data_IF_616798637239
#
_entry.id   IF_616798637239
#
_cell.length_a   1.000
_cell.length_b   1.000
_cell.length_c   1.000
_cell.angle_alpha   90.00
_cell.angle_beta   90.00
_cell.angle_gamma   90.00
#
_symmetry.space_group_name_H-M   'P 1'
#
loop_
_entity.id
_entity.type
_entity.pdbx_description
1 polymer ?
#
# COMPACT_ATOMS: atom_id res chain seq x y z
N UNK A 1 4.25 -0.75 18.00
CA UNK A 1 3.35 -1.12 16.89
C UNK A 1 2.09 0.12 17.86
N UNK A 2 0.86 0.90 17.55
CA UNK A 2 -0.05 1.35 17.86
C UNK A 2 -1.43 0.82 16.80
N UNK A 3 -2.39 0.61 17.55
CA UNK A 3 -3.65 0.48 17.16
C UNK A 3 -4.73 1.53 17.42
N UNK A 4 -5.41 1.49 16.39
CA UNK A 4 -6.92 2.36 16.98
C UNK A 4 -8.05 1.73 16.40
N UNK A 5 -8.44 1.47 17.87
CA UNK A 5 -9.99 0.25 18.05
C UNK A 5 -11.42 1.23 18.17
N UNK A 6 -12.31 1.23 17.79
CA UNK A 6 -14.10 1.74 17.99
C UNK A 6 -15.13 0.83 17.46
N UNK A 7 -16.14 1.00 17.60
CA UNK A 7 -17.38 0.99 17.11
C UNK A 7 -17.66 1.28 15.53
N UNK A 8 -18.28 1.07 15.21
CA UNK A 8 -18.30 1.73 13.42
C UNK A 8 -19.04 3.00 13.86
N UNK A 9 -18.38 3.68 12.45
CA UNK A 9 -18.78 5.22 12.45
C UNK A 9 -18.10 6.01 13.32
N UNK A 10 -17.04 5.60 14.82
CA UNK A 10 -15.93 6.06 15.08
C UNK A 10 -14.92 7.47 15.06
N UNK A 11 -15.06 7.38 13.48
CA UNK A 11 -13.96 8.25 12.98
C UNK A 11 -12.46 7.57 12.61
N UNK A 12 -12.11 5.89 12.85
CA UNK A 12 -11.15 5.65 12.76
C UNK A 12 -10.38 6.00 11.22
N UNK A 13 -10.72 5.16 10.20
CA UNK A 13 -10.92 5.94 8.83
C UNK A 13 -10.46 7.33 8.40
N UNK A 14 -11.68 8.36 9.33
CA UNK A 14 -11.04 9.43 9.41
C UNK A 14 -9.40 10.36 9.79
N UNK A 15 -9.07 9.35 10.66
CA UNK A 15 -8.03 9.78 11.32
C UNK A 15 -6.85 9.17 10.73
N UNK A 16 -6.84 8.50 9.88
CA UNK A 16 -5.99 7.76 8.45
C UNK A 16 -5.96 8.88 7.55
N UNK A 17 -7.11 9.53 6.77
CA UNK A 17 -7.41 10.20 6.38
C UNK A 17 -6.85 11.33 6.18
N UNK A 18 -6.49 12.03 7.82
CA UNK A 18 -6.21 12.83 7.76
C UNK A 18 -4.57 13.26 7.67
N UNK A 19 -4.28 11.75 8.64
CA UNK A 19 -2.57 11.84 8.68
C UNK A 19 -2.35 11.71 6.80
N UNK A 20 -2.82 11.50 6.50
CA UNK A 20 -2.28 10.95 4.81
C UNK A 20 -2.58 12.27 3.99
N UNK A 21 -3.37 13.56 4.69
CA UNK A 21 -3.75 14.54 3.92
C UNK A 21 -4.85 14.29 2.95
N UNK A 22 -5.56 13.30 3.19
CA UNK A 22 -7.01 13.39 2.14
C UNK A 22 -7.79 14.69 2.52
N UNK A 23 -7.93 14.99 3.50
CA UNK A 23 -8.93 16.20 3.94
C UNK A 23 -7.83 16.67 5.18
N UNK A 24 -7.60 18.07 5.29
CA UNK A 24 -7.24 18.77 5.96
C UNK A 24 -8.29 19.10 7.15
N UNK A 25 -7.56 19.16 8.37
CA UNK A 25 -8.49 19.50 9.65
C UNK A 25 -8.95 20.52 10.13
N UNK A 26 -10.42 21.05 10.13
CA UNK A 26 -11.21 21.64 10.33
C UNK A 26 -10.73 22.82 11.34
N UNK A 27 -9.72 21.70 12.78
CA UNK A 27 -9.32 22.49 13.93
C UNK A 27 -8.57 21.80 14.17
N UNK A 28 -7.66 22.31 14.80
CA UNK A 28 -5.84 21.68 15.46
C UNK A 28 -5.26 21.42 14.45
N UNK A 29 -4.35 20.93 15.00
CA UNK A 29 -2.83 20.45 14.28
C UNK A 29 -2.59 18.82 14.05
N UNK A 30 -2.25 18.64 12.33
CA UNK A 30 -1.85 17.02 12.59
C UNK A 30 -0.63 16.45 12.64
N UNK A 31 0.34 16.70 13.04
CA UNK A 31 1.81 16.90 12.87
C UNK A 31 3.06 14.84 12.09
N UNK A 32 3.88 15.23 11.50
CA UNK A 32 4.36 14.35 11.34
C UNK A 32 6.17 14.58 11.63
N UNK A 33 6.92 14.13 12.49
CA UNK A 33 8.02 14.10 12.64
C UNK A 33 8.33 15.98 13.33
N UNK A 34 7.03 16.22 13.88
CA UNK A 34 6.64 17.61 14.63
C UNK A 34 6.51 18.95 13.49
N UNK A 35 6.60 18.29 12.18
CA UNK A 35 6.05 19.29 10.80
C UNK A 35 4.85 18.97 10.79
N UNK A 36 3.82 20.13 10.43
CA UNK A 36 2.16 20.06 10.23
C UNK A 36 2.17 19.59 8.69
N UNK A 37 1.41 18.37 8.44
CA UNK A 37 1.06 17.58 7.34
C UNK A 37 0.73 18.58 6.68
N UNK A 38 0.25 19.93 6.89
CA UNK A 38 0.01 20.97 5.81
C UNK A 38 0.88 21.19 5.25
N UNK A 39 1.96 21.84 5.53
CA UNK A 39 3.50 22.11 5.27
C UNK A 39 4.70 21.07 4.11
N UNK A 40 4.43 20.01 4.99
CA UNK A 40 4.91 18.77 3.78
C UNK A 40 4.51 18.67 2.54
N UNK A 41 5.49 18.19 1.80
CA UNK A 41 5.04 17.48 0.21
C UNK A 41 4.61 16.19 -0.32
N UNK A 42 3.43 16.98 -0.74
CA UNK A 42 2.37 15.91 -0.71
C UNK A 42 2.89 14.26 -1.41
N UNK A 43 3.59 14.56 -2.18
CA UNK A 43 4.00 13.67 -2.84
C UNK A 43 5.21 12.51 -1.87
N UNK A 44 6.28 13.23 -1.36
CA UNK A 44 6.67 12.75 -0.20
C UNK A 44 5.93 12.37 0.92
N UNK A 45 4.87 12.48 1.34
CA UNK A 45 4.31 12.23 2.60
C UNK A 45 3.73 11.19 2.17
N UNK A 46 2.93 10.73 1.22
CA UNK A 46 2.79 9.60 0.08
C UNK A 46 3.11 8.85 -0.08
N UNK A 47 4.26 8.90 -0.67
CA UNK A 47 5.63 7.96 -0.75
C UNK A 47 6.09 7.39 0.55
N UNK A 48 5.92 8.08 2.07
CA UNK A 48 6.27 7.54 3.20
C UNK A 48 5.19 6.97 3.99
N UNK A 49 3.90 6.87 3.44
CA UNK A 49 2.73 6.22 3.65
C UNK A 49 2.25 4.76 2.71
N UNK A 50 2.53 3.70 3.76
CA UNK A 50 1.75 2.71 2.52
C UNK A 50 0.46 2.40 3.80
N UNK A 51 -0.47 2.35 2.52
CA UNK A 51 -2.13 2.20 3.07
C UNK A 51 -2.77 0.60 2.30
N UNK A 52 -3.12 -0.21 2.90
CA UNK A 52 -3.72 -1.28 2.70
C UNK A 52 -5.46 -1.32 3.25
N UNK A 53 -6.36 -1.49 2.20
CA UNK A 53 -7.38 -1.19 2.07
C UNK A 53 -7.84 -2.49 2.92
N UNK A 54 -9.39 -2.07 3.24
CA UNK A 54 -9.78 -3.18 3.66
C UNK A 54 -10.83 -4.05 2.57
N UNK A 55 -11.35 -3.74 1.85
CA UNK A 55 -11.27 -4.19 -0.06
C UNK A 55 -9.92 -4.05 -0.82
N UNK A 56 -9.56 -5.55 -0.98
CA UNK A 56 -8.51 -5.26 -2.20
C UNK A 56 -8.81 -4.85 -3.49
N UNK A 57 -7.97 -3.69 -4.02
CA UNK A 57 -8.38 -3.40 -5.75
C UNK A 57 -7.17 -4.28 -6.42
N UNK A 58 -8.20 -5.24 -6.80
CA UNK A 58 -7.05 -5.44 -8.44
C UNK A 58 -7.25 -4.71 -9.42
N UNK A 59 -6.25 -4.50 -10.38
CA UNK A 59 -6.63 -4.01 -11.37
C UNK A 59 -6.40 -5.17 -12.38
N UNK A 60 -6.80 -4.96 -13.70
CA UNK A 60 -6.93 -5.58 -14.97
C UNK A 60 -5.74 -5.99 -15.57
N UNK A 61 -5.38 -7.07 -15.58
CA UNK A 61 -3.63 -7.41 -15.60
C UNK A 61 -3.25 -8.37 -15.24
N UNK A 62 -1.99 -8.43 -15.48
CA UNK A 62 -1.15 -9.64 -14.31
C UNK A 62 -0.78 -9.75 -12.94
N UNK A 63 -1.06 -10.79 -12.58
CA UNK A 63 -0.68 -10.74 -10.91
C UNK A 63 0.86 -9.96 -11.09
N UNK A 64 1.77 -9.99 -11.86
CA UNK A 64 3.26 -9.03 -11.68
C UNK A 64 2.89 -8.08 -11.87
N UNK A 65 2.07 -6.89 -12.92
CA UNK A 65 1.87 -6.37 -12.99
C UNK A 65 0.88 -5.29 -11.72
N UNK A 66 -0.14 -6.33 -11.27
CA UNK A 66 -0.74 -5.99 -10.20
C UNK A 66 0.31 -5.63 -8.35
N UNK A 67 1.37 -6.53 -8.39
CA UNK A 67 2.25 -6.54 -7.48
C UNK A 67 3.27 -5.45 -8.06
N UNK A 68 4.05 -5.01 -8.94
CA UNK A 68 4.52 -4.23 -9.86
C UNK A 68 3.77 -2.29 -9.69
N UNK A 69 2.54 -2.76 -9.32
CA UNK A 69 2.17 -1.48 -9.91
C UNK A 69 2.21 -0.11 -8.83
N UNK A 70 3.03 -0.19 -7.91
CA UNK A 70 3.70 1.00 -7.11
C UNK A 70 4.86 1.72 -7.81
N UNK A 71 5.30 0.81 -8.24
CA UNK A 71 6.74 0.96 -8.96
C UNK A 71 6.65 0.14 -10.24
N UNK A 72 6.58 0.62 -10.84
CA UNK A 72 6.47 0.19 -13.10
C UNK A 72 7.72 0.21 -13.22
N UNK A 73 8.91 0.07 -12.70
CA UNK A 73 10.25 -0.37 -12.91
C UNK A 73 10.84 -1.33 -11.88
N UNK A 74 10.47 -1.69 -11.03
CA UNK A 74 10.59 -3.15 -9.94
C UNK A 74 11.27 -4.31 -11.18
N UNK A 75 12.05 -4.52 -10.55
CA UNK A 75 12.57 -5.80 -11.24
C UNK A 75 12.21 -7.29 -10.73
N UNK A 76 12.42 -7.93 -11.29
CA UNK A 76 11.74 -9.26 -11.09
C UNK A 76 11.87 -9.98 -9.97
N UNK A 77 12.70 -9.93 -9.06
CA UNK A 77 13.85 -10.13 -7.81
C UNK A 77 12.49 -9.38 -7.08
N UNK A 78 12.12 -8.42 -6.82
CA UNK A 78 11.71 -7.63 -6.02
C UNK A 78 10.49 -7.75 -5.89
N UNK A 79 9.77 -8.04 -7.42
CA UNK A 79 8.20 -8.55 -7.20
C UNK A 79 8.59 -9.83 -6.49
N UNK A 80 9.16 -10.68 -6.59
CA UNK A 80 9.27 -12.13 -5.78
C UNK A 80 9.12 -11.70 -4.65
N UNK A 81 10.37 -11.13 -4.48
CA UNK A 81 10.69 -10.79 -2.83
C UNK A 81 9.23 -10.26 -2.10
N UNK A 82 8.46 -9.22 -2.62
CA UNK A 82 6.99 -8.62 -1.95
C UNK A 82 6.26 -9.28 -2.17
N UNK A 83 6.33 -10.39 -2.97
CA UNK A 83 4.93 -11.78 -2.87
C UNK A 83 5.47 -13.00 -2.01
N UNK A 84 7.18 -12.97 -1.40
CA UNK A 84 7.38 -13.58 -0.74
C UNK A 84 6.98 -13.18 0.89
N UNK A 85 7.12 -11.90 0.97
CA UNK A 85 7.10 -10.88 2.33
C UNK A 85 5.15 -10.92 2.59
N UNK A 86 5.05 -10.64 1.42
CA UNK A 86 3.11 -11.20 1.89
C UNK A 86 3.01 -12.38 1.41
N UNK A 87 3.70 -13.65 2.06
CA UNK A 87 3.24 -15.32 2.24
C UNK A 87 2.11 -15.93 1.08
N UNK A 88 2.01 -14.93 -0.07
CA UNK A 88 1.65 -15.12 -1.26
C UNK A 88 2.43 -16.25 -2.66
N UNK A 89 3.34 -16.08 -2.69
CA UNK A 89 4.64 -16.44 -3.35
C UNK A 89 4.43 -18.08 -3.85
N UNK A 90 3.82 -18.70 -2.66
CA UNK A 90 3.57 -20.64 -3.29
C UNK A 90 2.45 -20.46 -3.75
N UNK A 91 0.99 -19.87 -3.32
CA UNK A 91 0.07 -19.55 -4.47
C UNK A 91 0.14 -19.04 -5.37
N UNK A 92 1.12 -18.09 -5.90
CA UNK A 92 1.09 -17.55 -7.73
C UNK A 92 2.07 -18.63 -7.82
N UNK A 93 2.93 -18.98 -7.61
CA UNK A 93 3.88 -20.50 -8.26
C UNK A 93 2.83 -21.68 -8.38
N UNK A 94 1.75 -21.93 -7.72
CA UNK A 94 0.96 -22.88 -8.12
C UNK A 94 0.20 -22.98 -9.26
N UNK A 95 -0.14 -21.16 -9.33
CA UNK A 95 -0.84 -21.31 -10.80
C UNK A 95 -0.79 -21.64 -12.05
N UNK A 96 -1.47 -22.30 -13.19
CA UNK A 96 -0.87 -22.50 -14.09
C UNK A 96 -0.34 -22.03 -14.90
N UNK A 97 -0.32 -20.37 -14.67
CA UNK A 97 0.66 -19.01 -15.63
C UNK A 97 1.05 -18.53 -15.12
N UNK A 98 1.59 -19.08 -13.58
CA UNK A 98 2.30 -17.68 -11.98
C UNK A 98 1.98 -16.93 -11.93
N UNK A 99 3.01 -15.76 -12.11
CA UNK A 99 2.41 -14.31 -12.01
C UNK A 99 2.25 -14.04 -13.54
N UNK A 100 2.07 -14.37 -14.45
CA UNK A 100 1.60 -14.00 -15.77
C UNK A 100 0.00 -14.34 -15.70
N UNK A 101 -0.29 -15.03 -14.87
CA UNK A 101 -2.26 -14.86 -14.49
C UNK A 101 -2.58 -14.06 -14.39
N UNK A 102 -3.40 -13.86 -15.31
CA UNK A 102 -4.54 -12.81 -15.67
C UNK A 102 -5.71 -12.27 -14.70
N UNK A 103 -5.69 -11.08 -13.98
CA UNK A 103 -6.22 -10.67 -12.76
C UNK A 103 -7.41 -10.07 -13.59
N UNK A 104 -8.46 -10.17 -13.31
CA UNK A 104 -10.14 -8.81 -13.52
C UNK A 104 -10.38 -8.48 -12.31
N UNK A 105 -10.46 -7.36 -12.75
CA UNK A 105 -11.24 -6.20 -11.74
C UNK A 105 -12.22 -6.46 -10.64
N UNK A 106 -12.98 -8.04 -10.44
CA UNK A 106 -13.69 -8.47 -10.45
C UNK A 106 -13.97 -9.82 -9.52
N UNK A 107 -12.34 -10.61 -9.70
CA UNK A 107 -12.47 -11.64 -9.59
C UNK A 107 -11.27 -11.78 -7.66
N UNK A 108 -12.23 -12.23 -7.14
CA UNK A 108 -11.83 -11.96 -5.54
C UNK A 108 -10.99 -12.58 -5.10
N UNK A 109 -9.27 -12.34 -5.86
CA UNK A 109 -8.49 -12.73 -5.33
C UNK A 109 -7.88 -11.75 -4.20
N UNK A 110 -7.86 -12.89 -2.79
CA UNK A 110 -7.90 -11.60 -1.59
C UNK A 110 -6.08 -11.49 -1.44
N UNK A 111 -5.32 -10.90 -2.98
CA UNK A 111 -4.03 -10.54 -2.69
C UNK A 111 -4.40 -9.08 -2.20
N UNK A 112 -3.95 -9.03 -0.52
CA UNK A 112 -3.60 -7.57 0.31
C UNK A 112 -2.29 -7.44 -1.01
N UNK A 113 -2.68 -6.68 -1.84
CA UNK A 113 -1.34 -5.93 -2.30
C UNK A 113 -0.38 -5.33 -0.99
N UNK A 114 0.25 -5.85 -0.55
CA UNK A 114 1.54 -5.23 0.70
C UNK A 114 2.10 -4.50 0.18
N UNK A 115 1.56 -2.96 0.18
CA UNK A 115 2.80 -2.13 -0.23
C UNK A 115 3.64 -1.71 0.55
N UNK A 116 4.64 -3.55 0.45
CA UNK A 116 6.19 -3.38 0.89
C UNK A 116 6.60 -1.96 0.92
N UNK A 117 7.10 -1.08 1.69
CA UNK A 117 7.61 0.24 1.91
C UNK A 117 9.42 -0.55 1.41
N UNK A 118 9.53 -1.53 0.95
CA UNK A 118 11.06 -2.18 1.24
C UNK A 118 12.19 -1.63 -0.12
N UNK A 119 11.55 -0.87 -1.64
CA UNK A 119 11.77 -0.15 -2.34
C UNK A 119 12.67 0.54 -2.59
N UNK A 120 13.38 1.41 -1.17
CA UNK A 120 14.01 2.35 -1.21
C UNK A 120 14.98 1.98 -0.37
N UNK A 121 16.32 1.73 -1.25
CA UNK A 121 17.54 1.56 -0.32
C UNK A 121 17.91 2.88 0.14
N UNK A 122 18.37 2.58 1.52
CA UNK A 122 19.30 3.99 2.28
C UNK A 122 20.37 4.65 1.54
N UNK A 123 19.90 6.09 1.02
CA UNK A 123 21.01 7.05 0.15
C UNK A 123 20.53 8.35 1.06
N UNK A 124 20.90 8.34 2.09
CA UNK A 124 21.45 9.68 3.07
C UNK A 124 23.09 9.72 3.55
N UNK A 125 23.48 10.25 3.01
CA UNK A 125 24.65 11.19 3.32
C UNK A 125 24.67 12.42 2.63
#
# INVERSE_FOLDING_TARGET
>A
TVAVVGPSGSGKSTVVWLVQRFYDPLGGTVTVGGMDVRELDLKWLRGECAMVGQEPALFSGSIRENIGFGNPKAAWAEIENAAKEANIHKFIAGLPQGYDTQVLERVGCSCQVVKSRGLRSHEQS
#
